data_IF_065622976088
#
_entry.id   IF_065622976088
#
_cell.length_a   1.000
_cell.length_b   1.000
_cell.length_c   1.000
_cell.angle_alpha   90.00
_cell.angle_beta   90.00
_cell.angle_gamma   90.00
#
_symmetry.space_group_name_H-M   'P 1'
#
loop_
_entity.id
_entity.type
_entity.pdbx_description
1 polymer ?
#
# COMPACT_ATOMS: atom_id res chain seq x y z
N UNK A 1 6.47 0.79 9.25
CA UNK A 1 5.08 0.14 9.15
C UNK A 1 4.68 -0.46 8.02
N UNK A 2 4.01 -1.26 7.94
CA UNK A 2 3.62 -2.34 6.68
C UNK A 2 2.43 -1.18 6.17
N UNK A 3 2.01 -0.80 5.05
CA UNK A 3 1.00 -0.02 4.44
C UNK A 3 0.52 -1.54 3.42
N UNK A 4 -0.97 -0.89 3.11
CA UNK A 4 -1.79 -1.86 1.91
C UNK A 4 -2.89 -0.68 1.88
N UNK A 5 -3.61 -1.56 0.68
CA UNK A 5 -4.47 -0.77 0.33
C UNK A 5 -5.81 -1.91 0.15
N UNK A 6 -6.62 -1.50 0.18
CA UNK A 6 -7.64 -2.53 0.39
C UNK A 6 -9.11 -2.07 -0.30
N UNK A 7 -10.27 -2.67 -0.37
CA UNK A 7 -11.95 -2.61 -0.37
C UNK A 7 -12.60 -2.92 0.67
N UNK A 8 -13.29 -2.03 1.56
CA UNK A 8 -14.59 -2.39 2.64
C UNK A 8 -15.49 -1.67 2.15
N UNK A 9 -16.46 -2.62 2.37
CA UNK A 9 -17.95 -1.82 1.93
C UNK A 9 -18.25 -1.46 0.78
N UNK A 10 -17.69 -1.79 -0.96
CA UNK A 10 -17.25 -1.37 -2.19
C UNK A 10 -16.59 0.25 -2.13
N UNK A 11 -15.86 0.54 -1.27
CA UNK A 11 -14.77 1.55 -0.73
C UNK A 11 -13.59 1.29 -1.00
N UNK A 12 -12.44 1.77 -1.76
CA UNK A 12 -11.40 1.90 -1.91
C UNK A 12 -10.70 2.12 -0.97
N UNK A 13 -9.83 2.28 0.16
CA UNK A 13 -8.75 2.65 0.58
C UNK A 13 -7.61 2.28 1.22
N UNK A 14 -6.83 2.92 2.24
CA UNK A 14 -5.50 2.33 2.05
C UNK A 14 -5.07 2.27 3.58
N UNK A 15 -4.47 2.14 4.72
CA UNK A 15 -4.33 1.69 5.82
C UNK A 15 -2.51 1.80 5.71
N UNK A 16 -2.68 1.56 7.34
CA UNK A 16 -1.54 0.78 7.94
C UNK A 16 -1.38 -0.30 8.94
N UNK A 17 -0.98 -1.43 8.93
CA UNK A 17 -0.74 -2.57 9.74
C UNK A 17 -1.08 -2.46 11.32
N UNK A 18 -2.13 -2.18 11.96
CA UNK A 18 -2.25 -2.58 13.56
C UNK A 18 -0.61 -3.44 13.82
N UNK A 19 0.16 -2.97 14.99
CA UNK A 19 0.68 -3.48 15.52
C UNK A 19 0.63 -4.87 16.71
N UNK A 20 0.25 -5.84 16.14
CA UNK A 20 0.12 -7.23 16.53
C UNK A 20 -0.91 -7.78 16.46
N UNK A 21 -1.92 -7.24 16.03
CA UNK A 21 -3.42 -7.36 15.27
C UNK A 21 -3.64 -7.36 14.08
N UNK A 22 -4.15 -8.60 13.44
CA UNK A 22 -4.76 -8.82 11.75
C UNK A 22 -6.24 -7.76 11.39
N UNK A 23 -5.21 -6.25 12.02
CA UNK A 23 -5.94 -5.49 11.58
C UNK A 23 -5.08 -4.07 10.86
N UNK A 24 -6.21 -3.32 9.96
CA UNK A 24 -5.67 -2.32 9.80
C UNK A 24 -5.94 -0.72 9.84
N UNK A 25 -5.69 0.45 10.29
CA UNK A 25 -5.62 1.76 11.04
C UNK A 25 -6.41 2.06 9.18
N UNK A 26 -7.97 2.49 9.20
CA UNK A 26 -8.09 3.26 7.85
C UNK A 26 -7.56 4.78 8.16
N UNK A 27 -6.49 4.63 7.19
CA UNK A 27 -6.12 6.31 7.37
C UNK A 27 -6.67 7.47 7.15
N UNK A 28 -7.38 7.18 5.81
CA UNK A 28 -8.13 8.33 5.16
C UNK A 28 -9.17 8.86 6.72
N UNK A 29 -9.77 8.38 7.55
CA UNK A 29 -10.67 8.13 8.66
C UNK A 29 -10.15 8.48 9.60
N UNK A 30 -8.71 8.23 9.66
CA UNK A 30 -8.08 8.67 10.74
C UNK A 30 -7.17 10.42 10.84
N UNK A 31 -6.91 10.03 9.01
CA UNK A 31 -6.56 11.64 9.18
C UNK A 31 -7.68 11.98 8.69
N UNK A 32 -8.69 12.38 8.83
CA UNK A 32 -10.29 13.17 8.28
C UNK A 32 -10.10 14.04 10.25
N UNK A 33 -10.01 12.76 11.11
CA UNK A 33 -10.59 13.60 12.75
C UNK A 33 -9.19 13.72 13.28
N UNK A 34 -8.14 12.96 13.27
CA UNK A 34 -6.78 13.72 13.82
C UNK A 34 -5.67 14.24 13.23
N UNK A 35 -5.86 14.10 11.48
CA UNK A 35 -4.63 14.76 10.95
C UNK A 35 -4.49 16.43 11.03
N UNK A 36 -3.28 16.70 10.14
CA UNK A 36 -3.25 18.07 10.19
C UNK A 36 -4.41 18.71 9.05
N UNK A 37 -4.69 19.63 9.15
CA UNK A 37 -5.92 20.50 8.79
C UNK A 37 -6.36 20.22 6.79
N UNK A 38 -5.11 20.35 6.54
CA UNK A 38 -4.84 20.07 4.76
C UNK A 38 -4.21 19.06 4.69
N UNK A 39 -3.87 17.95 5.32
CA UNK A 39 -3.38 17.15 5.30
C UNK A 39 -4.22 15.28 5.34
N UNK A 40 -4.67 14.91 3.85
CA UNK A 40 -6.09 13.72 3.91
C UNK A 40 -5.39 12.99 2.33
N UNK A 41 -4.42 12.62 2.17
CA UNK A 41 -4.37 11.78 0.81
C UNK A 41 -5.30 10.82 0.80
N UNK A 42 -6.06 10.63 -0.26
CA UNK A 42 -7.02 9.42 -0.47
C UNK A 42 -6.76 8.26 -1.14
N UNK A 43 -5.53 8.30 -1.41
CA UNK A 43 -5.11 6.86 -1.70
C UNK A 43 -3.57 6.88 -1.32
N UNK A 44 -2.92 6.10 -1.21
CA UNK A 44 -1.47 5.32 -0.85
C UNK A 44 -0.09 6.35 -1.81
N UNK A 45 -0.92 6.41 -3.05
CA UNK A 45 0.20 6.43 -4.26
C UNK A 45 0.59 7.98 -3.57
N UNK A 46 -0.94 8.69 -3.64
CA UNK A 46 -0.61 10.00 -3.41
C UNK A 46 -0.34 10.61 -1.77
N UNK A 47 -0.55 9.86 -1.11
CA UNK A 47 0.40 10.15 0.04
C UNK A 47 1.92 9.90 0.13
N UNK A 48 2.42 8.83 -0.70
CA UNK A 48 3.92 8.82 -1.09
C UNK A 48 4.49 10.04 -1.84
N UNK A 49 3.78 11.02 -2.90
CA UNK A 49 3.97 11.89 -3.87
C UNK A 49 3.92 12.53 -3.17
N UNK A 50 3.30 13.38 -2.55
CA UNK A 50 2.92 14.43 -1.45
C UNK A 50 4.02 14.80 -1.09
N UNK A 51 4.93 14.43 -0.59
CA UNK A 51 6.22 14.01 0.32
C UNK A 51 7.02 13.62 -0.33
N UNK A 52 8.48 13.96 -0.41
CA UNK A 52 9.03 13.35 -1.15
C UNK A 52 9.96 12.90 0.03
N UNK A 53 9.46 12.56 1.02
CA UNK A 53 10.50 12.52 2.28
C UNK A 53 9.43 11.37 3.66
N UNK A 54 10.30 11.03 4.67
CA UNK A 54 9.79 11.26 6.24
C UNK A 54 8.49 12.05 6.40
N UNK A 55 8.32 12.55 6.12
CA UNK A 55 6.86 13.23 6.31
C UNK A 55 5.60 12.13 6.72
N UNK A 56 5.47 11.88 5.43
CA UNK A 56 4.25 10.58 4.98
C UNK A 56 3.97 10.29 6.53
N UNK A 57 5.35 9.25 6.87
CA UNK A 57 5.07 8.26 7.84
C UNK A 57 4.96 9.04 9.52
N UNK A 58 5.59 10.32 9.17
CA UNK A 58 5.47 11.13 10.64
C UNK A 58 4.07 11.51 11.06
N UNK A 59 3.18 12.10 9.78
CA UNK A 59 2.47 12.53 9.93
C UNK A 59 0.96 11.01 10.26
N UNK A 60 1.54 9.91 9.29
CA UNK A 60 0.89 8.54 10.45
C UNK A 60 0.87 8.13 11.20
N UNK A 61 2.16 8.55 11.67
CA UNK A 61 2.58 8.20 12.94
C UNK A 61 1.77 8.93 13.84
N UNK A 62 1.25 10.02 13.78
CA UNK A 62 0.96 11.46 14.85
C UNK A 62 -0.52 11.18 14.90
N UNK A 63 -0.97 10.92 13.82
CA UNK A 63 -2.68 10.96 13.49
C UNK A 63 -3.29 9.31 14.35
N UNK A 64 -2.05 8.34 13.90
CA UNK A 64 -2.70 7.06 14.98
C UNK A 64 -2.33 7.42 16.29
N UNK A 65 -1.41 7.54 16.79
CA UNK A 65 -1.24 7.95 17.94
C UNK A 65 -1.94 8.66 18.55
N UNK A 66 -2.55 9.72 18.04
CA UNK A 66 -3.80 10.69 18.46
C UNK A 66 -5.22 9.83 18.63
N UNK A 67 -5.26 8.98 17.83
CA UNK A 67 -6.32 8.32 17.44
C UNK A 67 -6.03 6.89 19.06
N UNK A 68 -5.43 6.21 18.89
CA UNK A 68 -4.94 5.72 20.23
C UNK A 68 -5.89 6.51 21.20
N UNK A 69 -4.73 7.76 21.74
CA UNK A 69 -4.55 8.30 22.61
C UNK A 69 -6.64 9.30 22.85
N UNK A 70 -7.39 9.02 22.16
CA UNK A 70 -8.64 9.11 21.98
C UNK A 70 -9.48 7.98 22.93
N UNK A 71 -9.28 7.00 22.82
CA UNK A 71 -9.77 5.82 23.51
C UNK A 71 -11.12 5.30 22.07
N UNK A 72 -11.22 6.41 21.19
CA UNK A 72 -12.18 5.58 20.16
C UNK A 72 -11.16 4.72 18.93
N UNK A 73 -10.19 4.50 19.19
CA UNK A 73 -9.81 3.61 18.28
C UNK A 73 -10.37 2.98 17.49
N UNK A 74 -10.97 1.78 17.52
CA UNK A 74 -11.85 1.15 17.12
C UNK A 74 -12.98 1.20 16.34
N UNK A 75 -12.80 2.55 16.30
CA UNK A 75 -13.84 3.23 14.68
C UNK A 75 -12.99 3.35 14.00
N UNK A 76 -11.34 3.52 13.34
CA UNK A 76 -10.76 3.85 12.84
C UNK A 76 -10.14 2.52 11.99
N UNK A 77 -10.71 1.11 12.82
CA UNK A 77 -9.84 0.24 12.59
C UNK A 77 -10.52 -0.66 12.03
N UNK A 78 -10.36 -1.77 10.86
CA UNK A 78 -10.77 -2.32 10.12
C UNK A 78 -10.01 -3.90 10.47
N UNK A 79 -10.86 -4.84 10.38
CA UNK A 79 -9.99 -6.47 11.09
C UNK A 79 -9.73 -6.77 9.19
N UNK A 80 -8.93 -8.01 9.42
CA UNK A 80 -8.48 -8.24 7.88
C UNK A 80 -9.69 -9.39 7.24
N UNK A 81 -10.34 -9.72 8.09
CA UNK A 81 -11.49 -10.94 7.55
C UNK A 81 -12.82 -9.95 7.14
N UNK A 82 -12.77 -8.18 7.53
CA UNK A 82 -13.60 -7.43 6.67
C UNK A 82 -13.07 -6.85 5.15
N UNK A 83 -11.86 -7.10 4.86
CA UNK A 83 -11.80 -6.12 4.12
C UNK A 83 -11.05 -7.09 3.09
N UNK A 84 -11.13 -6.48 1.40
CA UNK A 84 -10.63 -7.51 0.67
C UNK A 84 -9.43 -6.36 0.25
N UNK A 85 -7.91 -7.40 0.20
CA UNK A 85 -6.66 -6.92 0.00
C UNK A 85 -6.56 -6.75 -1.56
N UNK A 86 -6.08 -4.81 -1.74
CA UNK A 86 -5.84 -5.14 -3.13
C UNK A 86 -4.08 -4.77 -3.38
N UNK A 87 -3.72 -4.51 -4.89
CA UNK A 87 -2.17 -4.32 -4.59
C UNK A 87 -2.22 -3.10 -3.98
N UNK A 88 -0.85 -2.51 -2.94
CA UNK A 88 -0.77 -1.80 -2.21
C UNK A 88 -0.62 -0.92 -3.18
N UNK A 89 -0.09 -0.27 -4.23
CA UNK A 89 -0.10 0.67 -5.31
C UNK A 89 -0.41 0.37 -6.30
N UNK A 90 -1.83 0.49 -7.21
CA UNK A 90 -1.97 0.31 -8.48
C UNK A 90 -1.16 1.77 -9.25
N UNK A 91 -0.62 0.73 -9.92
CA UNK A 91 -0.04 1.70 -11.52
C UNK A 91 -0.69 2.51 -12.19
N UNK A 92 0.01 3.46 -12.53
CA UNK A 92 -1.31 4.88 -13.31
C UNK A 92 -1.13 3.58 -15.17
N UNK A 93 0.01 3.06 -15.33
CA UNK A 93 0.18 2.83 -16.30
C UNK A 93 0.44 1.46 -16.77
N UNK A 94 0.92 0.34 -17.56
CA UNK A 94 0.96 -0.83 -17.71
C UNK A 94 2.63 -1.76 -16.48
N UNK A 95 2.88 -1.93 -16.45
CA UNK A 95 3.72 -2.82 -15.33
C UNK A 95 5.28 -3.43 -16.35
N UNK A 96 6.26 -2.66 -16.18
CA UNK A 96 7.21 -2.92 -16.64
C UNK A 96 8.23 -4.14 -16.37
N UNK A 97 8.47 -5.34 -16.93
CA UNK A 97 8.83 -6.63 -16.21
C UNK A 97 9.91 -6.79 -17.34
N UNK A 98 11.20 -7.23 -16.29
CA UNK A 98 12.24 -7.86 -16.74
C UNK A 98 12.22 -9.41 -16.75
N UNK A 99 12.93 -9.97 -17.85
CA UNK A 99 13.09 -11.51 -17.83
C UNK A 99 14.46 -11.87 -18.06
N UNK A 100 14.40 -13.26 -17.50
CA UNK A 100 15.88 -13.98 -17.36
C UNK A 100 16.85 -12.73 -17.38
N UNK A 101 16.46 -12.31 -15.82
CA UNK A 101 17.67 -11.42 -15.30
C UNK A 101 18.87 -11.85 -14.46
N UNK A 102 18.56 -13.00 -14.08
CA UNK A 102 19.29 -13.76 -13.34
C UNK A 102 19.92 -15.03 -14.11
N UNK A 103 21.43 -14.86 -14.03
CA UNK A 103 21.81 -16.19 -14.95
C UNK A 103 21.74 -17.67 -14.51
N UNK A 104 21.19 -17.53 -13.18
CA UNK A 104 20.79 -19.30 -12.18
C UNK A 104 19.35 -19.77 -12.99
N UNK A 105 18.45 -18.21 -13.42
CA UNK A 105 17.04 -18.88 -13.72
C UNK A 105 16.95 -18.89 -15.42
N UNK A 106 18.55 -18.48 -15.72
CA UNK A 106 18.76 -18.76 -17.21
C UNK A 106 19.36 -20.18 -17.74
N UNK A 107 20.10 -20.44 -16.55
CA UNK A 107 20.11 -22.06 -16.83
C UNK A 107 19.29 -22.86 -16.40
N UNK A 108 18.33 -22.77 -15.65
CA UNK A 108 17.67 -23.67 -15.35
C UNK A 108 17.03 -24.13 -16.58
N UNK A 109 16.68 -23.26 -17.71
CA UNK A 109 15.75 -22.92 -18.95
C UNK A 109 16.41 -23.29 -19.93
N UNK A 110 17.75 -23.66 -20.19
CA UNK A 110 18.74 -24.29 -21.28
C UNK A 110 18.78 -22.86 -22.08
N UNK A 111 18.96 -21.69 -21.78
CA UNK A 111 19.02 -20.88 -22.55
C UNK A 111 20.13 -19.48 -22.09
N UNK A 112 20.73 -19.29 -23.34
CA UNK A 112 21.93 -18.33 -22.91
C UNK A 112 21.47 -16.62 -22.50
N UNK A 113 22.41 -16.26 -21.92
CA UNK A 113 22.10 -14.82 -21.16
C UNK A 113 22.33 -13.98 -22.37
N UNK A 114 22.28 -14.33 -23.34
CA UNK A 114 22.60 -13.21 -24.23
C UNK A 114 21.89 -11.77 -24.60
N UNK A 115 20.47 -11.72 -24.08
CA UNK A 115 20.11 -10.33 -23.81
C UNK A 115 19.10 -10.57 -22.89
N UNK A 116 18.95 -9.36 -22.39
CA UNK A 116 17.85 -8.45 -21.53
C UNK A 116 16.67 -8.68 -21.83
N UNK A 117 15.40 -9.33 -21.49
CA UNK A 117 13.81 -9.15 -22.16
C UNK A 117 13.05 -8.52 -21.45
N UNK A 118 12.67 -7.36 -21.78
CA UNK A 118 11.75 -6.64 -21.26
C UNK A 118 10.16 -6.57 -21.82
N UNK A 119 9.34 -7.10 -20.95
CA UNK A 119 7.93 -7.00 -21.09
C UNK A 119 7.06 -6.31 -20.63
N UNK A 120 5.86 -5.79 -20.74
CA UNK A 120 4.91 -4.71 -20.31
C UNK A 120 4.01 -5.94 -19.93
N UNK A 121 3.18 -5.92 -18.73
CA UNK A 121 2.21 -6.33 -18.22
C UNK A 121 1.04 -5.51 -17.98
N UNK A 122 -0.20 -5.56 -18.43
CA UNK A 122 -1.35 -4.92 -17.46
C UNK A 122 -1.43 -4.49 -16.22
N UNK A 123 -1.63 -3.38 -15.80
CA UNK A 123 -1.95 -2.65 -14.39
C UNK A 123 -3.20 -4.06 -13.98
N UNK A 124 -4.06 -4.20 -14.66
CA UNK A 124 -4.75 -5.11 -13.89
C UNK A 124 -4.80 -6.59 -13.49
N UNK A 125 -3.01 -7.13 -14.23
CA UNK A 125 -2.43 -8.57 -13.59
C UNK A 125 -1.92 -8.30 -12.19
N UNK A 126 -2.13 -7.40 -11.65
CA UNK A 126 -1.19 -7.32 -9.90
C UNK A 126 -2.91 -7.53 -9.53
N UNK A 127 -2.24 -8.37 -8.14
CA UNK A 127 -3.54 -8.78 -7.00
C UNK A 127 -2.83 -8.39 -5.75
N UNK A 128 -3.56 -8.44 -4.86
CA UNK A 128 -3.28 -7.72 -3.25
C UNK A 128 -3.22 -9.64 -2.34
N UNK A 129 -3.28 -10.80 -2.61
CA UNK A 129 -2.71 -11.64 -2.65
C UNK A 129 -1.60 -12.00 -2.16
#
# INVERSE_FOLDING_TARGET
MKFLSFKHNDRTSYGVKVKREDAVWDLPMVFAEFGDKDFNPKTLIAGLQQNQTLDFQEQVRKAVVAAEESGRDEEFKLLFTDIDFLPPVTPPNNVIAFGRNYEDHASELNHEVDSLYVFTKAASSLTGD
#
